data_IF_810142583108
#
_entry.id   IF_810142583108
#
_cell.length_a   1.000
_cell.length_b   1.000
_cell.length_c   1.000
_cell.angle_alpha   90.00
_cell.angle_beta   90.00
_cell.angle_gamma   90.00
#
_symmetry.space_group_name_H-M   'P 1'
#
loop_
_entity.id
_entity.type
_entity.pdbx_description
1 polymer ?
#
# COMPACT_ATOMS: atom_id res chain seq x y z
N UNK A 1 22.28 12.96 45.67
CA UNK A 1 22.51 13.10 44.10
C UNK A 1 21.45 12.35 43.34
N UNK A 2 21.33 13.79 42.31
CA UNK A 2 19.39 13.59 41.70
C UNK A 2 20.12 12.86 40.20
N UNK A 3 20.04 11.65 40.29
CA UNK A 3 19.89 10.46 38.94
C UNK A 3 19.11 10.81 38.12
N UNK A 4 18.13 11.86 38.03
CA UNK A 4 17.32 12.75 36.89
C UNK A 4 18.24 13.47 35.71
N UNK A 5 19.56 13.84 36.13
CA UNK A 5 20.50 14.61 35.62
C UNK A 5 21.44 14.05 34.37
N UNK A 6 21.51 12.44 34.60
CA UNK A 6 22.37 11.95 33.33
C UNK A 6 21.04 11.55 32.47
N UNK A 7 20.19 11.10 31.82
CA UNK A 7 19.02 11.23 31.68
C UNK A 7 18.78 11.67 30.72
N UNK A 8 19.03 13.24 30.42
CA UNK A 8 18.75 14.47 29.86
C UNK A 8 19.77 14.72 29.17
N UNK A 9 21.21 14.07 29.35
CA UNK A 9 22.55 14.42 28.23
C UNK A 9 22.84 13.58 27.54
N UNK A 10 21.47 12.28 26.81
CA UNK A 10 21.53 11.96 25.52
C UNK A 10 21.07 12.00 24.40
N UNK A 11 20.02 13.38 24.38
CA UNK A 11 19.05 13.45 23.32
C UNK A 11 19.65 14.52 22.41
N UNK A 12 20.73 14.83 22.57
CA UNK A 12 21.36 15.97 21.37
C UNK A 12 22.32 14.76 20.61
N UNK A 13 22.27 13.91 19.98
CA UNK A 13 22.77 13.51 18.50
C UNK A 13 21.59 13.48 17.65
N UNK A 14 21.65 14.21 16.44
CA UNK A 14 21.38 14.07 14.91
C UNK A 14 20.64 12.46 15.25
N UNK A 15 19.39 12.48 15.28
CA UNK A 15 18.75 11.08 14.92
C UNK A 15 19.11 10.24 13.63
N UNK A 16 19.89 9.57 13.71
CA UNK A 16 20.93 9.13 12.56
C UNK A 16 20.10 7.68 12.17
N UNK A 17 18.97 6.68 12.77
CA UNK A 17 18.55 5.62 12.64
C UNK A 17 18.10 5.48 11.46
N UNK A 18 17.54 6.22 10.57
CA UNK A 18 17.41 6.19 9.24
C UNK A 18 18.19 6.59 8.15
N UNK A 19 19.60 7.19 8.61
CA UNK A 19 20.35 7.84 7.63
C UNK A 19 20.72 6.62 6.47
N UNK A 20 20.96 5.43 6.94
CA UNK A 20 21.45 4.62 5.51
C UNK A 20 19.99 4.10 5.10
N UNK A 21 19.14 4.04 5.28
CA UNK A 21 17.67 3.93 4.68
C UNK A 21 17.21 4.84 3.87
N UNK A 22 17.44 6.01 4.13
CA UNK A 22 17.14 7.39 3.26
C UNK A 22 17.98 7.30 2.13
N UNK A 23 19.58 7.02 2.41
CA UNK A 23 20.53 7.18 1.43
C UNK A 23 20.44 5.88 0.16
N UNK A 24 19.95 4.31 0.69
CA UNK A 24 19.41 3.50 0.12
C UNK A 24 18.53 4.08 -1.10
N UNK A 25 17.44 4.57 -0.57
CA UNK A 25 16.43 4.86 -0.88
C UNK A 25 16.41 5.82 -2.10
N UNK A 26 17.17 6.84 -1.92
CA UNK A 26 17.80 8.03 -2.85
C UNK A 26 18.54 7.64 -4.27
N UNK A 27 19.28 6.59 -3.80
CA UNK A 27 19.99 5.35 -4.94
C UNK A 27 18.76 4.74 -5.64
N UNK A 28 18.00 4.34 -5.05
CA UNK A 28 16.96 3.73 -5.73
C UNK A 28 15.85 4.72 -6.89
N UNK A 29 16.05 5.57 -5.53
CA UNK A 29 15.14 6.37 -6.51
C UNK A 29 15.60 6.94 -8.11
N UNK A 30 16.66 6.80 -8.32
CA UNK A 30 17.20 7.05 -9.31
C UNK A 30 17.15 6.14 -10.49
N UNK A 31 16.47 5.26 -10.26
CA UNK A 31 15.84 3.72 -11.31
C UNK A 31 14.72 4.14 -11.40
N UNK A 32 13.59 4.62 -10.74
CA UNK A 32 12.59 4.58 -11.08
C UNK A 32 12.35 5.36 -12.57
N UNK A 33 11.29 4.92 -13.19
CA UNK A 33 10.61 5.27 -14.64
C UNK A 33 10.62 7.03 -14.93
N UNK A 34 10.70 7.65 -15.64
CA UNK A 34 10.97 8.70 -15.97
C UNK A 34 9.64 9.80 -16.63
N UNK A 35 9.11 10.11 -16.25
CA UNK A 35 8.04 11.07 -17.25
C UNK A 35 8.54 10.99 -18.75
N UNK A 36 9.84 11.22 -19.17
CA UNK A 36 9.66 11.21 -20.53
C UNK A 36 9.70 9.19 -20.60
N UNK A 37 9.94 8.34 -19.83
CA UNK A 37 9.92 6.96 -20.55
C UNK A 37 7.86 6.69 -20.86
N UNK A 38 7.72 7.02 -19.77
CA UNK A 38 5.45 7.06 -19.62
C UNK A 38 5.45 7.83 -21.06
N UNK A 39 5.92 9.12 -21.52
CA UNK A 39 5.68 9.81 -22.52
C UNK A 39 5.55 8.68 -24.14
N UNK A 40 7.05 8.18 -23.95
CA UNK A 40 7.39 7.27 -25.12
C UNK A 40 6.71 6.08 -25.03
N UNK A 41 5.87 5.19 -23.69
CA UNK A 41 5.16 3.91 -24.26
C UNK A 41 3.54 4.67 -24.24
N UNK A 42 3.12 5.69 -24.33
CA UNK A 42 1.75 6.86 -24.60
C UNK A 42 2.12 6.18 -26.18
N UNK A 43 3.19 6.82 -26.86
CA UNK A 43 3.17 7.34 -28.06
C UNK A 43 3.23 5.47 -29.04
N UNK A 44 3.56 4.96 -28.38
CA UNK A 44 3.76 2.87 -28.62
C UNK A 44 2.62 2.89 -29.81
N UNK A 45 2.50 2.26 -30.53
CA UNK A 45 1.51 1.90 -31.75
C UNK A 45 0.87 0.51 -31.03
N UNK A 46 1.02 -0.05 -30.07
CA UNK A 46 0.64 -0.83 -29.49
C UNK A 46 0.94 -1.61 -28.37
N UNK A 47 0.07 -2.34 -27.54
CA UNK A 47 0.39 -2.60 -26.17
C UNK A 47 1.61 -3.32 -25.93
N UNK A 48 1.84 -4.24 -27.40
CA UNK A 48 3.19 -4.73 -26.93
C UNK A 48 4.26 -4.47 -26.78
N UNK A 49 4.36 -3.37 -28.30
CA UNK A 49 5.49 -2.60 -28.08
C UNK A 49 5.69 -1.54 -27.09
N UNK A 50 4.94 -1.40 -25.70
CA UNK A 50 5.02 -0.74 -24.78
C UNK A 50 5.40 -1.67 -24.11
N UNK A 51 4.90 -3.05 -23.40
CA UNK A 51 5.25 -3.74 -22.98
C UNK A 51 6.90 -3.97 -23.24
N UNK A 52 6.70 -4.35 -24.48
CA UNK A 52 8.61 -4.53 -24.31
C UNK A 52 9.50 -3.26 -24.36
N UNK A 53 9.01 -2.25 -24.35
CA UNK A 53 9.95 -1.14 -23.61
C UNK A 53 9.98 -0.93 -22.24
N UNK A 54 9.17 -1.69 -21.58
CA UNK A 54 9.12 -1.88 -20.35
C UNK A 54 10.25 -2.98 -19.90
N UNK A 55 10.10 -3.79 -20.76
CA UNK A 55 11.18 -5.32 -20.43
C UNK A 55 12.46 -5.02 -20.89
N UNK A 56 12.94 -4.10 -21.13
CA UNK A 56 14.17 -3.29 -21.54
C UNK A 56 14.41 -2.74 -20.47
N UNK A 57 13.69 -2.62 -19.68
CA UNK A 57 14.34 -1.71 -17.93
C UNK A 57 14.45 -2.61 -17.29
N UNK A 58 15.83 -2.69 -16.72
CA UNK A 58 15.95 -3.61 -15.75
C UNK A 58 15.64 -4.35 -14.62
N UNK A 59 14.96 -3.10 -14.24
CA UNK A 59 14.03 -2.46 -13.08
C UNK A 59 12.25 -3.55 -13.03
N UNK A 60 11.98 -3.61 -14.13
CA UNK A 60 10.81 -4.03 -14.69
C UNK A 60 11.16 -5.71 -15.55
N UNK A 61 12.00 -5.69 -15.89
CA UNK A 61 12.25 -7.07 -16.77
C UNK A 61 11.36 -8.19 -16.41
N UNK A 62 12.24 -8.38 -14.68
CA UNK A 62 10.95 -9.75 -14.99
C UNK A 62 9.96 -9.94 -14.17
N UNK A 63 9.45 -8.74 -13.79
CA UNK A 63 8.09 -8.57 -13.77
C UNK A 63 7.36 -8.58 -15.25
N UNK A 64 7.72 -8.32 -16.22
CA UNK A 64 7.36 -8.55 -17.63
C UNK A 64 7.17 -10.13 -18.18
N UNK A 65 8.61 -10.46 -18.09
CA UNK A 65 8.70 -12.44 -18.28
C UNK A 65 7.58 -13.06 -17.44
N UNK A 66 7.41 -12.24 -16.31
CA UNK A 66 6.32 -13.10 -15.32
C UNK A 66 5.15 -13.15 -15.89
N UNK A 67 4.79 -12.41 -16.47
CA UNK A 67 3.27 -12.39 -17.21
C UNK A 67 2.79 -13.40 -18.33
N UNK A 68 2.14 -14.02 -17.03
CA UNK A 68 1.51 -14.89 -18.06
C UNK A 68 0.67 -14.99 -18.99
N UNK A 69 -0.28 -13.93 -18.63
CA UNK A 69 -1.21 -12.99 -20.17
C UNK A 69 -0.96 -11.97 -20.26
N UNK A 70 -0.58 -11.43 -21.41
CA UNK A 70 -0.23 -9.37 -21.44
C UNK A 70 -1.10 -8.34 -21.07
N UNK A 71 -2.18 -8.81 -20.88
CA UNK A 71 -3.19 -8.05 -20.24
C UNK A 71 -2.89 -7.86 -18.79
N UNK A 72 -2.79 -8.08 -18.35
CA UNK A 72 -2.73 -8.14 -17.13
C UNK A 72 -1.69 -7.32 -16.69
N UNK A 73 -1.56 -6.19 -16.99
CA UNK A 73 -0.46 -5.29 -16.15
C UNK A 73 -0.52 -5.20 -14.84
N UNK A 74 -1.79 -4.94 -14.25
CA UNK A 74 -1.77 -5.06 -12.77
C UNK A 74 -0.49 -5.48 -11.51
N UNK A 75 -0.82 -6.82 -12.43
CA UNK A 75 0.06 -7.58 -11.65
C UNK A 75 1.83 -7.46 -11.43
N UNK A 76 1.93 -6.49 -12.38
CA UNK A 76 3.65 -5.90 -12.28
C UNK A 76 3.50 -4.91 -11.48
N UNK A 77 2.26 -3.92 -11.40
CA UNK A 77 2.29 -2.90 -10.35
C UNK A 77 2.32 -3.70 -9.06
N UNK A 78 1.32 -4.50 -9.06
CA UNK A 78 1.19 -5.06 -7.21
C UNK A 78 2.42 -5.71 -7.41
N UNK A 79 3.42 -6.35 -7.98
CA UNK A 79 4.66 -6.77 -8.14
C UNK A 79 5.99 -5.82 -7.46
N UNK A 80 6.00 -4.97 -7.97
CA UNK A 80 6.43 -3.84 -7.57
C UNK A 80 6.32 -3.24 -6.28
N UNK A 81 5.24 -2.69 -6.25
CA UNK A 81 4.65 -2.95 -4.48
C UNK A 81 4.81 -3.37 -4.01
N UNK A 82 5.21 -4.63 -3.46
CA UNK A 82 5.52 -5.72 -3.22
C UNK A 82 6.94 -5.78 -2.56
N UNK A 83 8.28 -5.28 -3.73
CA UNK A 83 9.08 -5.38 -3.35
C UNK A 83 9.67 -3.96 -2.77
N UNK A 84 8.75 -2.99 -3.07
CA UNK A 84 9.29 -1.35 -2.35
C UNK A 84 8.93 -1.97 -0.88
N UNK A 85 7.86 -2.07 -0.80
CA UNK A 85 7.31 -2.37 0.87
C UNK A 85 8.65 -3.38 1.68
N UNK A 86 8.41 -4.71 1.19
CA UNK A 86 9.78 -5.38 1.58
C UNK A 86 10.90 -4.64 1.66
N UNK A 87 11.34 -4.01 1.34
CA UNK A 87 13.27 -3.19 0.81
C UNK A 87 12.76 -1.96 1.88
N UNK A 88 11.47 -1.22 2.37
CA UNK A 88 11.20 -0.18 3.16
C UNK A 88 11.07 -1.16 4.79
N UNK A 89 10.60 -2.10 4.24
CA UNK A 89 10.67 -2.68 5.71
C UNK A 89 11.70 -3.86 6.12
N UNK A 90 13.08 -4.09 5.22
CA UNK A 90 14.08 -4.41 5.58
C UNK A 90 14.77 -2.85 5.98
N UNK A 91 14.72 -1.92 5.75
CA UNK A 91 15.13 -0.63 5.95
C UNK A 91 14.47 -0.08 7.21
N UNK A 92 13.82 -0.08 7.95
CA UNK A 92 13.21 0.83 8.80
C UNK A 92 13.29 -0.54 10.12
N UNK A 93 13.77 0.26 11.29
CA UNK A 93 13.26 -0.65 12.53
C UNK A 93 12.02 -0.82 12.95
N UNK A 94 10.89 0.55 12.75
CA UNK A 94 9.66 0.44 13.07
C UNK A 94 8.65 0.11 11.95
N UNK A 95 7.88 -1.08 12.17
CA UNK A 95 7.35 -1.70 11.20
C UNK A 95 5.56 -0.75 11.13
N UNK A 96 5.21 -0.37 12.17
CA UNK A 96 4.71 0.49 12.34
C UNK A 96 4.24 1.51 11.56
N UNK A 97 5.56 1.98 11.42
CA UNK A 97 5.45 3.62 10.19
C UNK A 97 5.24 2.84 9.02
N UNK A 98 5.70 1.76 8.84
CA UNK A 98 6.01 1.46 7.13
C UNK A 98 4.42 0.40 6.94
N UNK A 99 3.49 0.12 7.68
CA UNK A 99 2.33 -0.27 8.05
C UNK A 99 1.72 0.60 8.17
N UNK A 100 1.65 1.77 7.64
CA UNK A 100 0.67 2.88 7.30
C UNK A 100 0.45 3.23 6.25
N UNK A 101 1.31 3.25 5.08
CA UNK A 101 1.58 2.76 3.81
C UNK A 101 0.66 1.50 3.04
N UNK A 102 0.75 0.56 3.84
CA UNK A 102 0.03 -0.56 4.01
C UNK A 102 -1.57 -0.18 3.97
N UNK A 103 -1.97 0.24 5.10
CA UNK A 103 -3.34 0.54 5.62
C UNK A 103 -4.13 0.66 4.52
N UNK A 104 -3.73 1.29 3.51
CA UNK A 104 -4.81 2.19 2.40
C UNK A 104 -5.26 1.41 1.84
N UNK A 105 -4.48 0.36 1.54
CA UNK A 105 -5.00 -1.05 0.65
C UNK A 105 -6.42 -1.97 1.48
N UNK A 106 -5.70 -2.10 3.00
CA UNK A 106 -6.58 -3.16 3.98
C UNK A 106 -8.00 -2.02 3.65
N UNK A 107 -8.07 -0.81 3.74
CA UNK A 107 -9.05 0.08 3.54
C UNK A 107 -9.96 0.35 2.50
N UNK A 108 -9.26 0.28 1.20
CA UNK A 108 -9.83 0.08 -0.07
C UNK A 108 -10.54 -1.39 0.28
N UNK A 109 -9.72 -2.35 0.40
CA UNK A 109 -10.38 -3.39 0.07
C UNK A 109 -11.98 -4.11 1.15
N UNK A 110 -11.67 -3.20 2.18
CA UNK A 110 -12.98 -2.91 2.75
C UNK A 110 -14.51 -1.95 2.35
N UNK A 111 -13.93 -0.99 2.35
CA UNK A 111 -14.39 -0.44 0.96
C UNK A 111 -15.62 -1.02 0.27
N UNK A 112 -14.37 -2.03 -0.83
CA UNK A 112 -15.06 -3.22 -1.82
C UNK A 112 -15.42 -4.18 -0.91
N UNK A 113 -15.44 -4.61 -0.04
CA UNK A 113 -16.40 -5.29 0.70
C UNK A 113 -17.71 -5.06 1.08
N UNK A 114 -17.60 -3.65 1.87
CA UNK A 114 -18.92 -3.16 2.18
C UNK A 114 -19.54 -3.00 1.30
N UNK A 115 -19.54 -2.40 0.03
CA UNK A 115 -20.43 -1.96 -1.20
C UNK A 115 -20.99 -3.29 -1.67
N UNK A 116 -20.39 -4.66 -1.88
CA UNK A 116 -20.78 -5.56 -2.44
C UNK A 116 -21.79 -6.23 -1.68
N UNK A 117 -21.63 -6.08 0.11
CA UNK A 117 -22.68 -6.59 1.22
C UNK A 117 -24.07 -5.81 0.93
N UNK A 118 -23.57 -4.49 0.80
CA UNK A 118 -24.81 -3.68 0.33
C UNK A 118 -25.24 -4.01 -0.50
N UNK A 119 -24.78 -4.16 -1.85
CA UNK A 119 -25.46 -4.66 -3.37
C UNK A 119 -26.18 -5.66 -3.52
N UNK A 120 -26.05 -6.85 -2.52
CA UNK A 120 -26.34 -8.02 -2.34
C UNK A 120 -26.03 -8.73 -3.28
N UNK A 121 -24.10 -8.52 -3.44
CA UNK A 121 -23.16 -9.00 -4.99
C UNK A 121 -22.55 -10.11 -4.49
N UNK A 122 -22.30 -11.44 -5.08
CA UNK A 122 -21.09 -12.21 -4.87
C UNK A 122 -20.01 -11.89 -5.77
N UNK A 123 -19.68 -10.85 -6.45
CA UNK A 123 -18.76 -10.44 -7.69
C UNK A 123 -17.77 -10.81 -6.91
N UNK A 124 -16.78 -11.42 -7.44
CA UNK A 124 -15.46 -10.68 -7.90
C UNK A 124 -14.75 -9.86 -8.00
N UNK A 125 -14.72 -9.04 -7.18
CA UNK A 125 -14.02 -7.93 -7.35
C UNK A 125 -12.13 -7.94 -7.48
N UNK A 126 -11.52 -6.92 -7.91
CA UNK A 126 -10.38 -7.19 -7.83
C UNK A 126 -9.25 -6.47 -6.63
N UNK A 127 -9.65 -7.55 -5.77
CA UNK A 127 -8.70 -6.91 -4.54
C UNK A 127 -6.91 -7.22 -4.88
N UNK A 128 -7.10 -6.11 -3.56
CA UNK A 128 -5.20 -5.71 -3.78
C UNK A 128 -4.58 -6.30 -2.62
N UNK A 129 -4.24 -7.71 -2.82
CA UNK A 129 -2.87 -8.42 -1.60
C UNK A 129 -2.25 -7.50 -1.29
N UNK A 130 -2.24 -6.54 -0.76
CA UNK A 130 -0.97 -5.55 -0.49
C UNK A 130 -1.49 -5.07 0.90
N UNK A 131 -2.58 -5.16 1.80
CA UNK A 131 -3.00 -4.99 2.58
C UNK A 131 -2.02 -5.51 3.67
N UNK A 132 -1.96 -5.33 5.47
CA UNK A 132 -1.96 -6.05 6.34
C UNK A 132 -2.37 -7.19 6.49
N UNK A 133 -3.61 -7.09 6.39
CA UNK A 133 -4.41 -8.27 6.67
C UNK A 133 -5.01 -9.08 5.23
N UNK A 134 -5.01 -10.46 4.93
CA UNK A 134 -5.59 -11.19 4.20
C UNK A 134 -6.79 -10.52 3.91
N UNK A 135 -7.57 -10.83 2.62
CA UNK A 135 -8.67 -10.17 2.19
C UNK A 135 -9.49 -11.04 2.81
N UNK A 136 -9.32 -12.95 3.09
CA UNK A 136 -10.12 -13.44 4.06
C UNK A 136 -10.68 -13.08 5.43
N UNK A 137 -9.36 -12.43 5.74
CA UNK A 137 -9.65 -11.87 7.57
C UNK A 137 -10.72 -10.86 7.78
N UNK A 138 -10.45 -9.99 6.22
CA UNK A 138 -11.23 -8.60 5.95
C UNK A 138 -12.69 -9.01 6.15
N UNK A 139 -13.16 -10.51 4.63
CA UNK A 139 -13.77 -10.40 4.91
C UNK A 139 -15.00 -11.28 6.14
N UNK A 140 -14.36 -11.71 6.82
CA UNK A 140 -14.36 -12.54 7.97
C UNK A 140 -15.23 -11.30 9.17
N UNK A 141 -14.14 -9.78 8.87
CA UNK A 141 -14.26 -9.29 9.86
C UNK A 141 -15.68 -8.65 9.56
N UNK A 142 -16.01 -8.61 8.57
CA UNK A 142 -16.99 -8.25 8.00
C UNK A 142 -19.00 -8.85 7.77
N UNK A 143 -18.50 -10.56 7.97
CA UNK A 143 -19.58 -11.09 8.16
C UNK A 143 -19.23 -11.04 10.04
N UNK A 144 -18.65 -11.08 10.96
CA UNK A 144 -18.68 -11.57 12.11
C UNK A 144 -18.90 -10.11 12.88
N UNK A 145 -18.51 -9.08 12.68
CA UNK A 145 -17.74 -7.84 13.32
C UNK A 145 -16.90 -7.94 14.39
N UNK A 146 -15.86 -8.98 14.34
CA UNK A 146 -14.92 -8.87 15.32
C UNK A 146 -13.55 -9.19 14.97
N UNK A 147 -12.79 -8.35 14.62
CA UNK A 147 -11.70 -8.16 14.78
C UNK A 147 -10.90 -6.47 15.71
N UNK A 148 -9.78 -6.35 16.33
CA UNK A 148 -9.02 -5.13 16.72
C UNK A 148 -8.47 -4.70 15.66
N UNK A 149 -8.55 -4.54 14.90
CA UNK A 149 -7.30 -3.17 14.16
C UNK A 149 -6.18 -2.77 14.37
N UNK A 150 -4.98 -2.85 14.45
CA UNK A 150 -4.05 -1.95 15.34
C UNK A 150 -4.21 -0.41 14.80
N UNK A 151 -5.10 0.12 16.34
CA UNK A 151 -5.17 1.52 16.51
C UNK A 151 -6.51 1.47 16.41
N UNK A 152 -6.87 2.26 17.37
CA UNK A 152 -8.19 2.72 17.67
C UNK A 152 -9.00 3.81 16.50
N UNK A 153 -8.49 4.12 16.52
CA UNK A 153 -8.67 5.05 15.33
C UNK A 153 -9.32 4.26 13.64
N UNK A 154 -8.90 3.44 13.68
CA UNK A 154 -8.84 2.62 12.23
C UNK A 154 -10.46 1.59 12.49
N UNK A 155 -10.21 0.63 14.17
CA UNK A 155 -11.64 0.80 14.73
C UNK A 155 -12.54 1.12 14.93
N UNK A 156 -12.54 2.95 15.03
CA UNK A 156 -13.76 3.54 15.19
C UNK A 156 -14.05 3.78 13.46
N UNK A 157 -13.57 3.73 12.85
CA UNK A 157 -13.51 4.36 11.28
C UNK A 157 -14.27 3.40 10.39
N UNK A 158 -14.24 1.80 10.89
CA UNK A 158 -14.72 0.73 10.68
C UNK A 158 -16.25 0.27 11.73
N UNK A 159 -16.18 0.94 12.23
CA UNK A 159 -17.27 1.22 13.47
C UNK A 159 -18.50 2.19 12.81
N UNK A 160 -17.99 3.59 12.19
CA UNK A 160 -19.17 4.55 11.63
C UNK A 160 -19.33 3.86 10.23
N UNK A 161 -18.38 2.94 9.38
CA UNK A 161 -19.08 2.66 7.98
C UNK A 161 -19.48 1.90 8.31
N UNK A 162 -20.17 0.44 8.78
CA UNK A 162 -20.87 -0.59 9.17
C UNK A 162 -22.03 -0.11 9.58
N UNK A 163 -21.94 1.22 9.89
CA UNK A 163 -23.72 1.75 9.94
C UNK A 163 -23.70 2.58 8.76
N UNK A 164 -23.12 2.90 7.74
CA UNK A 164 -23.38 3.13 6.71
C UNK A 164 -24.99 2.46 5.76
N UNK A 165 -25.37 2.93 5.25
CA UNK A 165 -26.56 2.52 4.49
C UNK A 165 -26.62 2.70 2.89
N UNK A 166 -25.19 3.61 3.16
CA UNK A 166 -25.70 3.90 1.03
C UNK A 166 -23.99 4.16 0.95
N UNK A 167 -23.95 3.35 0.01
CA UNK A 167 -22.52 2.90 -1.03
C UNK A 167 -21.96 4.49 -1.06
N UNK A 168 -22.16 5.40 -1.53
CA UNK A 168 -22.07 7.03 -1.66
C UNK A 168 -21.78 7.84 -0.40
N UNK A 169 -22.37 7.67 0.41
CA UNK A 169 -21.41 7.93 2.26
C UNK A 169 -20.21 7.57 2.48
N UNK A 170 -19.68 6.31 1.87
CA UNK A 170 -18.38 5.63 2.48
C UNK A 170 -17.34 6.40 1.77
N UNK A 171 -17.40 6.90 0.63
CA UNK A 171 -16.75 7.76 -0.01
C UNK A 171 -16.10 9.32 1.14
N UNK A 172 -17.13 9.63 1.59
CA UNK A 172 -17.40 11.01 2.41
C UNK A 172 -16.45 10.59 3.76
N UNK A 173 -16.98 9.65 3.99
CA UNK A 173 -16.50 8.96 5.41
C UNK A 173 -14.56 8.95 5.10
N UNK A 174 -14.49 8.63 4.36
CA UNK A 174 -12.98 7.85 4.17
C UNK A 174 -12.34 9.70 3.65
N UNK A 175 -12.78 10.52 2.93
CA UNK A 175 -11.80 11.67 3.12
C UNK A 175 -11.58 12.85 4.32
N UNK A 176 -12.96 12.05 5.39
CA UNK A 176 -12.90 12.69 6.77
C UNK A 176 -11.86 12.19 7.32
N UNK A 177 -11.40 10.97 6.98
CA UNK A 177 -10.47 10.28 8.09
C UNK A 177 -8.61 10.14 8.08
N UNK A 178 -8.81 11.07 6.31
CA UNK A 178 -7.36 10.86 5.68
C UNK A 178 -6.57 12.35 5.70
N UNK A 179 -8.07 13.37 5.54
CA UNK A 179 -7.43 14.95 5.51
C UNK A 179 -7.62 15.39 7.28
#
# INVERSE_FOLDING_TARGET
MDNRLLLARQSSGKDTRYTYAVGRLRVLETRLLTGSFFDKMAEAATYEESLKMLSENPEYRQDVENLKEKSNFESIFISQLKRLYNLVSELTEDKEITNIFLLKYDIDNLKTLIKIKLLGGTKEAGFVDLGIFKIETLRDYIKNNNFKLPGEKIGDFIAKISEVRKPQRIEFLFDEFYL
#
